data_IF_639535924776
#
_entry.id   IF_639535924776
#
_cell.length_a   1.000
_cell.length_b   1.000
_cell.length_c   1.000
_cell.angle_alpha   90.00
_cell.angle_beta   90.00
_cell.angle_gamma   90.00
#
_symmetry.space_group_name_H-M   'P 1'
#
loop_
_entity.id
_entity.type
_entity.pdbx_description
1 polymer ?
#
# COMPACT_ATOMS: atom_id res chain seq x y z
N UNK A 1 3.44 -3.97 -13.08
CA UNK A 1 4.18 -3.26 -12.69
C UNK A 1 4.98 -1.98 -13.36
N UNK A 2 4.76 -0.77 -13.07
CA UNK A 2 5.51 0.18 -13.95
C UNK A 2 7.49 -0.36 -13.81
N UNK A 3 7.66 -0.37 -14.80
CA UNK A 3 9.51 -0.13 -15.05
C UNK A 3 10.20 0.55 -14.94
N UNK A 4 10.91 0.55 -14.16
CA UNK A 4 12.36 1.81 -14.26
C UNK A 4 13.39 1.72 -15.38
N UNK A 5 13.85 2.32 -15.76
CA UNK A 5 15.07 2.73 -16.96
C UNK A 5 16.19 2.46 -15.81
N UNK A 6 16.98 2.18 -16.11
CA UNK A 6 18.54 2.20 -16.06
C UNK A 6 18.39 3.58 -15.28
N UNK A 7 18.23 4.47 -16.30
CA UNK A 7 19.25 5.88 -15.57
C UNK A 7 17.91 6.04 -14.55
N UNK A 8 16.78 6.14 -14.10
CA UNK A 8 15.86 6.14 -13.24
C UNK A 8 16.85 5.27 -11.64
N UNK A 9 17.37 4.07 -12.04
CA UNK A 9 17.51 3.09 -11.02
C UNK A 9 19.58 3.87 -10.73
N UNK A 10 20.07 4.32 -11.08
CA UNK A 10 21.28 4.90 -11.38
C UNK A 10 21.02 6.45 -10.90
N UNK A 11 20.25 7.26 -10.88
CA UNK A 11 19.90 8.69 -10.63
C UNK A 11 19.42 8.22 -8.99
N UNK A 12 18.86 7.29 -8.80
CA UNK A 12 17.82 7.28 -7.20
C UNK A 12 18.95 6.80 -6.56
N UNK A 13 20.19 5.46 -6.82
CA UNK A 13 21.14 5.06 -6.12
C UNK A 13 22.12 5.80 -5.69
N UNK A 14 22.42 6.79 -6.91
CA UNK A 14 23.72 8.28 -6.73
C UNK A 14 22.96 9.41 -5.91
N UNK A 15 21.48 9.64 -5.74
CA UNK A 15 20.92 10.92 -4.96
C UNK A 15 21.00 10.23 -3.06
N UNK A 16 20.89 8.59 -3.19
CA UNK A 16 20.48 7.93 -2.22
C UNK A 16 21.82 8.12 -1.33
N UNK A 17 23.01 7.88 -1.99
CA UNK A 17 24.28 8.57 -1.02
C UNK A 17 24.81 9.34 -1.00
N UNK A 18 24.19 10.30 -2.11
CA UNK A 18 24.15 12.11 -1.72
C UNK A 18 23.61 12.10 -0.29
N UNK A 19 22.41 11.75 -0.24
CA UNK A 19 21.30 12.36 0.77
C UNK A 19 21.81 11.71 2.09
N UNK A 20 22.84 10.32 2.15
CA UNK A 20 22.84 9.47 3.18
C UNK A 20 24.12 10.56 3.88
N UNK A 21 25.25 10.82 2.85
CA UNK A 21 26.46 11.87 3.34
C UNK A 21 26.03 13.12 3.66
N UNK A 22 25.11 14.22 3.00
CA UNK A 22 24.47 15.03 3.79
C UNK A 22 23.98 14.90 4.62
N UNK A 23 23.42 13.57 5.16
CA UNK A 23 22.61 13.56 6.46
C UNK A 23 23.71 13.43 7.69
N UNK A 24 24.65 12.66 7.03
CA UNK A 24 26.03 12.52 8.19
C UNK A 24 26.70 13.63 8.48
N UNK A 25 27.09 14.27 7.58
CA UNK A 25 27.63 15.84 7.86
C UNK A 25 27.00 16.50 8.95
N UNK A 26 25.49 16.86 8.38
CA UNK A 26 24.41 17.89 9.19
C UNK A 26 24.57 16.89 10.45
N UNK A 27 24.42 15.65 10.74
CA UNK A 27 24.49 15.52 12.56
C UNK A 27 25.73 15.56 12.82
N UNK A 28 26.65 15.23 12.20
CA UNK A 28 28.26 15.81 12.64
C UNK A 28 28.21 17.27 13.21
N UNK A 29 27.92 18.04 12.20
CA UNK A 29 27.77 19.65 12.21
C UNK A 29 26.81 20.24 13.26
N UNK A 30 25.59 19.39 13.73
CA UNK A 30 24.94 19.80 14.58
C UNK A 30 25.51 19.44 16.09
N UNK A 31 26.48 18.19 16.33
CA UNK A 31 27.16 17.46 17.09
C UNK A 31 28.24 18.81 17.84
N UNK A 32 28.87 19.73 16.76
CA UNK A 32 29.77 20.30 17.03
C UNK A 32 29.07 21.70 17.65
N UNK A 33 27.92 22.32 17.20
CA UNK A 33 27.13 23.05 17.84
C UNK A 33 26.80 23.23 18.67
N UNK A 34 26.35 21.94 19.54
CA UNK A 34 25.77 21.18 20.34
C UNK A 34 26.68 21.38 21.77
N UNK A 35 28.06 20.79 21.24
CA UNK A 35 28.92 21.50 22.32
C UNK A 35 29.29 22.66 22.42
N UNK A 36 29.72 23.49 21.23
CA UNK A 36 29.94 24.70 21.82
C UNK A 36 28.74 25.51 22.65
N UNK A 37 27.78 25.00 22.34
CA UNK A 37 26.44 25.65 23.01
C UNK A 37 26.29 25.01 24.69
N UNK A 38 26.71 24.03 25.28
CA UNK A 38 26.51 23.70 26.23
C UNK A 38 27.38 24.07 27.29
N UNK A 39 28.21 25.22 26.84
CA UNK A 39 29.55 26.15 27.62
C UNK A 39 28.79 27.05 27.64
N UNK A 40 27.39 27.77 27.43
CA UNK A 40 26.92 28.68 27.19
C UNK A 40 25.64 29.03 28.96
N UNK A 41 25.04 27.90 28.91
CA UNK A 41 23.72 27.55 29.90
C UNK A 41 24.00 26.49 30.49
N UNK A 42 24.85 26.33 31.33
CA UNK A 42 25.26 24.95 32.42
C UNK A 42 24.81 23.96 31.81
N UNK A 43 24.61 23.52 30.45
CA UNK A 43 24.48 22.23 29.83
C UNK A 43 23.14 22.20 29.80
N UNK A 44 22.23 23.07 29.71
CA UNK A 44 20.70 23.07 29.37
C UNK A 44 20.51 23.62 27.76
N UNK A 45 20.13 22.07 26.78
CA UNK A 45 20.03 22.57 26.00
C UNK A 45 17.94 22.69 25.75
N UNK A 46 17.78 23.82 25.36
CA UNK A 46 16.25 24.46 25.54
C UNK A 46 15.82 23.60 23.80
N UNK A 47 15.41 22.48 23.68
CA UNK A 47 14.73 22.21 22.53
C UNK A 47 15.06 22.93 21.40
N UNK A 48 15.43 22.08 20.11
CA UNK A 48 15.71 22.46 18.71
C UNK A 48 15.30 20.73 18.08
N UNK A 49 14.33 20.62 17.35
CA UNK A 49 13.39 19.57 16.22
C UNK A 49 13.54 20.37 14.80
N UNK A 50 14.85 20.36 14.33
CA UNK A 50 14.44 20.93 12.95
C UNK A 50 13.34 20.18 11.73
N UNK A 51 13.03 18.77 12.37
CA UNK A 51 11.62 18.32 11.57
C UNK A 51 10.46 18.12 12.39
N UNK A 52 9.63 18.99 12.69
CA UNK A 52 8.40 18.65 13.94
C UNK A 52 8.59 17.86 15.44
N UNK A 53 7.53 18.50 16.06
CA UNK A 53 7.66 18.23 17.85
C UNK A 53 6.71 16.59 17.88
N UNK A 54 6.45 16.44 16.81
CA UNK A 54 5.66 15.26 16.65
C UNK A 54 6.32 13.86 16.54
N UNK A 55 6.99 12.93 17.57
CA UNK A 55 7.30 11.67 17.64
C UNK A 55 8.14 11.17 16.41
N UNK A 56 9.65 11.50 16.32
CA UNK A 56 9.86 10.73 15.08
C UNK A 56 11.39 11.64 14.26
N UNK A 57 11.38 12.93 14.65
CA UNK A 57 12.17 13.75 14.33
C UNK A 57 13.11 13.74 14.15
N UNK A 58 14.58 14.56 13.88
CA UNK A 58 16.02 14.75 14.35
C UNK A 58 15.33 15.58 15.57
N UNK A 59 16.49 15.33 16.74
CA UNK A 59 16.81 15.61 17.92
C UNK A 59 17.97 15.65 18.41
N UNK A 60 18.39 17.48 18.82
CA UNK A 60 19.68 17.36 19.36
C UNK A 60 19.99 16.88 20.34
N UNK A 61 19.11 16.01 21.33
CA UNK A 61 19.44 14.93 21.98
C UNK A 61 19.61 13.68 21.59
N UNK A 62 19.65 13.67 20.52
CA UNK A 62 20.19 12.13 19.89
C UNK A 62 20.33 12.20 18.46
N UNK A 63 21.96 12.63 18.32
CA UNK A 63 22.76 13.09 17.87
C UNK A 63 23.84 12.55 18.06
N UNK A 64 24.01 11.20 19.14
CA UNK A 64 25.20 10.08 19.16
C UNK A 64 24.73 9.13 18.13
N UNK A 65 26.38 8.02 18.21
CA UNK A 65 26.57 7.24 17.06
C UNK A 65 25.48 6.01 16.58
N UNK A 66 24.72 5.93 17.77
CA UNK A 66 23.83 5.00 17.77
C UNK A 66 22.25 5.76 16.90
N UNK A 67 22.30 6.91 17.27
CA UNK A 67 21.24 8.09 16.67
C UNK A 67 21.41 8.09 14.90
N UNK A 68 22.63 8.24 14.64
CA UNK A 68 23.11 8.45 13.14
C UNK A 68 22.68 6.83 12.59
N UNK A 69 23.19 6.02 12.87
CA UNK A 69 23.23 4.95 12.59
C UNK A 69 21.24 4.19 12.31
N UNK A 70 20.36 4.57 13.50
CA UNK A 70 19.44 4.94 13.23
C UNK A 70 18.25 5.23 12.21
N UNK A 71 19.38 7.05 12.20
CA UNK A 71 18.81 7.91 10.99
C UNK A 71 18.79 7.21 9.66
N UNK A 72 20.32 7.23 9.58
CA UNK A 72 20.81 6.22 8.27
C UNK A 72 19.96 4.96 7.69
N UNK A 73 19.13 4.31 8.86
CA UNK A 73 18.69 3.10 8.20
C UNK A 73 16.91 3.36 8.25
N UNK A 74 16.75 4.33 8.32
CA UNK A 74 15.01 4.94 8.72
C UNK A 74 15.40 5.63 6.80
N UNK A 75 16.47 6.19 6.26
CA UNK A 75 16.46 6.79 5.26
C UNK A 75 16.53 5.90 4.05
N UNK A 76 17.05 4.92 4.41
CA UNK A 76 17.16 3.33 3.63
C UNK A 76 16.03 2.74 3.21
N UNK A 77 15.66 2.50 4.95
CA UNK A 77 13.69 2.18 4.69
C UNK A 77 12.84 2.92 4.02
N UNK A 78 12.99 4.46 3.86
CA UNK A 78 12.48 5.24 3.32
C UNK A 78 12.23 5.44 1.79
N UNK A 79 13.64 4.86 1.30
CA UNK A 79 13.89 5.24 0.24
C UNK A 79 13.43 3.94 -0.86
N UNK A 80 13.83 2.70 0.22
CA UNK A 80 13.02 1.85 -0.26
C UNK A 80 11.52 1.27 -0.22
N UNK A 81 10.85 2.25 0.33
CA UNK A 81 9.61 2.30 0.42
C UNK A 81 8.71 2.96 -0.93
N UNK A 82 9.36 4.40 -1.02
CA UNK A 82 9.41 5.29 -2.41
C UNK A 82 9.46 4.59 -3.44
N UNK A 83 10.20 3.96 -3.47
CA UNK A 83 10.75 3.13 -5.07
C UNK A 83 9.47 2.24 -5.22
N UNK A 84 9.16 1.24 -4.11
CA UNK A 84 8.25 0.14 -4.44
C UNK A 84 7.01 0.70 -4.74
N UNK A 85 6.41 1.75 -3.92
CA UNK A 85 5.46 2.67 -4.19
C UNK A 85 4.90 3.27 -5.46
N UNK A 86 6.51 3.70 -6.12
CA UNK A 86 6.45 4.58 -7.38
C UNK A 86 6.50 3.11 -8.53
N UNK A 87 6.84 1.78 -8.05
CA UNK A 87 6.47 0.69 -8.80
C UNK A 87 4.81 0.47 -9.52
N UNK A 88 3.89 0.48 -8.60
CA UNK A 88 2.68 0.34 -8.39
C UNK A 88 2.27 -1.03 -7.90
N UNK A 89 3.76 -1.71 -7.35
CA UNK A 89 3.32 -3.39 -6.73
C UNK A 89 2.57 -3.11 -5.68
N UNK A 90 2.62 -1.86 -4.39
CA UNK A 90 1.90 -2.34 -3.39
C UNK A 90 0.36 -1.71 -3.43
N UNK A 91 0.39 -0.45 -4.28
CA UNK A 91 -1.03 -1.02 -4.56
C UNK A 91 -1.81 -1.98 -5.54
N UNK A 92 -0.78 -2.88 -6.04
CA UNK A 92 -1.55 -4.24 -6.92
C UNK A 92 -1.53 -5.32 -6.14
N UNK A 93 -1.26 -4.76 -4.73
CA UNK A 93 -0.45 -6.50 -3.35
C UNK A 93 -2.04 -6.63 -2.68
N UNK A 94 -2.13 -7.65 -1.49
CA UNK A 94 -3.04 -7.60 -0.69
C UNK A 94 -2.68 -6.59 0.36
N UNK A 95 -2.83 -6.74 1.48
CA UNK A 95 -2.80 -6.37 2.59
C UNK A 95 -1.83 -7.09 3.65
N UNK A 96 -1.57 -8.53 3.24
CA UNK A 96 -0.51 -9.70 3.58
C UNK A 96 0.54 -9.54 2.80
N UNK A 97 0.34 -8.99 1.48
CA UNK A 97 1.79 -9.23 0.67
C UNK A 97 2.33 -7.54 0.89
N UNK A 98 1.82 -6.76 1.24
CA UNK A 98 1.98 -5.33 1.71
C UNK A 98 2.97 -5.24 3.22
N UNK A 99 2.25 -6.73 4.07
CA UNK A 99 2.82 -6.39 4.79
C UNK A 99 3.93 -7.55 5.14
N UNK A 100 4.08 -8.13 4.15
CA UNK A 100 5.31 -9.33 3.87
C UNK A 100 6.40 -8.39 3.44
N UNK A 101 5.87 -7.83 2.62
CA UNK A 101 7.44 -6.54 1.80
C UNK A 101 7.69 -5.27 2.62
N UNK A 102 6.75 -4.84 3.45
CA UNK A 102 7.37 -4.01 4.58
C UNK A 102 8.00 -5.28 5.64
N UNK A 103 7.67 -6.06 6.22
CA UNK A 103 8.81 -6.85 7.16
C UNK A 103 10.04 -6.98 6.36
N UNK A 104 9.77 -7.20 4.94
CA UNK A 104 11.25 -7.58 4.28
C UNK A 104 12.13 -5.99 4.09
N UNK A 105 11.50 -5.02 4.31
CA UNK A 105 12.21 -3.68 3.82
C UNK A 105 12.83 -3.27 5.57
N UNK A 106 12.11 -3.85 6.34
CA UNK A 106 12.44 -3.24 8.25
C UNK A 106 13.57 -4.45 8.00
N UNK A 107 13.78 -5.48 8.04
CA UNK A 107 14.35 -6.77 7.96
C UNK A 107 16.01 -6.69 7.60
N UNK A 108 16.19 -5.65 6.50
CA UNK A 108 16.94 -5.36 5.27
C UNK A 108 16.89 -6.43 4.64
N UNK A 109 16.31 -7.46 4.34
CA UNK A 109 16.39 -8.12 3.51
C UNK A 109 16.49 -7.97 2.28
N UNK A 110 16.04 -6.44 1.59
CA UNK A 110 16.37 -6.14 0.34
C UNK A 110 18.21 -5.51 0.05
N UNK A 111 18.84 -5.51 0.96
CA UNK A 111 20.14 -5.26 1.46
C UNK A 111 20.50 -3.50 1.31
N UNK A 112 21.73 -3.10 0.80
CA UNK A 112 22.04 -1.95 0.92
C UNK A 112 21.06 -1.47 -0.35
N UNK A 113 20.78 -0.01 -0.46
CA UNK A 113 20.30 0.41 -1.62
C UNK A 113 21.22 1.04 -2.09
N UNK A 114 21.65 0.15 -3.47
CA UNK A 114 22.78 0.39 -4.81
C UNK A 114 21.96 -0.07 -5.51
N UNK A 115 22.63 0.74 -7.15
CA UNK A 115 21.76 -0.01 -8.18
C UNK A 115 21.60 -1.79 -8.08
N UNK A 116 22.80 -2.29 -7.77
CA UNK A 116 22.52 -3.82 -8.50
C UNK A 116 21.64 -4.02 -7.47
N UNK A 117 21.40 -3.92 -6.16
CA UNK A 117 20.71 -4.36 -4.74
C UNK A 117 18.75 -3.99 -5.64
N UNK A 118 18.48 -3.00 -6.10
CA UNK A 118 17.99 -2.14 -6.29
C UNK A 118 17.01 -3.16 -7.77
N UNK A 119 18.12 -3.22 -9.16
CA UNK A 119 17.63 -4.05 -9.87
C UNK A 119 17.36 -5.35 -9.99
N UNK A 120 18.32 -6.38 -8.93
CA UNK A 120 17.89 -7.50 -7.98
C UNK A 120 16.35 -7.61 -7.57
N UNK A 121 16.21 -6.76 -6.35
CA UNK A 121 14.87 -6.67 -6.22
C UNK A 121 13.47 -6.69 -7.16
N UNK A 122 13.97 -5.45 -8.02
CA UNK A 122 12.80 -5.18 -8.84
C UNK A 122 12.46 -6.48 -9.80
N UNK A 123 13.75 -7.27 -10.42
CA UNK A 123 13.23 -8.87 -11.12
C UNK A 123 12.80 -9.40 -10.37
N UNK A 124 13.50 -9.93 -9.34
CA UNK A 124 12.18 -10.86 -8.52
C UNK A 124 11.33 -10.31 -8.19
N UNK A 125 10.95 -9.59 -7.79
CA UNK A 125 9.30 -8.81 -7.66
C UNK A 125 8.58 -8.80 -8.88
N UNK A 126 9.00 -8.55 -9.64
CA UNK A 126 8.43 -8.73 -11.52
C UNK A 126 8.59 -10.42 -11.38
N UNK A 127 9.09 -11.11 -11.38
CA UNK A 127 9.01 -12.61 -11.69
C UNK A 127 7.93 -13.04 -10.68
N UNK A 128 7.99 -12.74 -9.40
CA UNK A 128 6.44 -12.65 -8.95
C UNK A 128 5.64 -11.98 -8.64
N UNK A 129 5.17 -11.09 -9.51
CA UNK A 129 4.27 -10.48 -10.03
C UNK A 129 3.01 -11.00 -9.81
N UNK A 130 3.08 -12.10 -10.80
CA UNK A 130 1.85 -12.81 -10.66
C UNK A 130 0.95 -13.72 -9.52
N UNK A 131 1.78 -14.00 -8.70
CA UNK A 131 1.66 -14.32 -7.47
C UNK A 131 0.50 -12.90 -7.08
N UNK A 132 1.15 -12.69 -6.48
CA UNK A 132 0.71 -10.90 -6.04
C UNK A 132 -1.32 -10.95 -6.70
N UNK A 133 -1.09 -10.71 -7.99
CA UNK A 133 -2.60 -10.67 -8.48
C UNK A 133 -3.18 -11.82 -8.56
N UNK A 134 -2.59 -13.40 -8.68
CA UNK A 134 -3.30 -14.10 -7.71
C UNK A 134 -3.84 -14.18 -6.10
N UNK A 135 -3.28 -13.50 -5.35
CA UNK A 135 -3.36 -13.05 -4.32
C UNK A 135 -4.68 -12.34 -3.44
N UNK A 136 -4.68 -11.45 -4.76
CA UNK A 136 -5.86 -10.38 -4.46
C UNK A 136 -7.19 -11.31 -4.79
N UNK A 137 -6.96 -12.05 -6.46
CA UNK A 137 -8.38 -12.46 -6.59
C UNK A 137 -8.82 -13.77 -5.57
N UNK A 138 -7.61 -14.97 -5.05
CA UNK A 138 -8.04 -15.59 -3.80
C UNK A 138 -8.52 -14.20 -3.02
N UNK A 139 -8.44 -13.29 -2.59
CA UNK A 139 -8.99 -12.85 -1.28
C UNK A 139 -10.46 -12.08 -2.05
N UNK A 140 -10.85 -12.05 -3.15
CA UNK A 140 -11.58 -11.39 -3.30
C UNK A 140 -12.67 -12.75 -3.84
N UNK A 141 -12.36 -13.73 -4.08
CA UNK A 141 -12.50 -15.11 -3.89
C UNK A 141 -13.62 -15.45 -2.54
N UNK A 142 -12.62 -14.93 -1.78
CA UNK A 142 -13.19 -15.37 -0.04
C UNK A 142 -13.85 -14.95 0.55
N UNK A 143 -14.36 -13.68 0.04
CA UNK A 143 -15.27 -12.41 0.22
C UNK A 143 -16.63 -12.57 -0.57
N UNK A 144 -16.62 -13.03 -1.96
CA UNK A 144 -18.03 -13.10 -2.53
C UNK A 144 -18.67 -14.06 -2.70
N UNK A 145 -17.51 -15.66 -2.22
CA UNK A 145 -18.16 -16.73 -2.43
C UNK A 145 -19.07 -16.97 -1.67
N UNK A 146 -20.21 -17.54 -1.99
CA UNK A 146 -21.53 -17.64 -0.73
C UNK A 146 -20.87 -18.57 0.09
N UNK A 147 -20.02 -19.56 -0.24
CA UNK A 147 -19.27 -20.42 1.15
C UNK A 147 -18.03 -20.77 0.33
N UNK A 148 -16.61 -19.84 0.52
CA UNK A 148 -15.67 -20.27 -0.01
C UNK A 148 -15.16 -21.40 0.91
N UNK A 149 -15.00 -21.92 2.06
CA UNK A 149 -14.64 -23.53 2.74
C UNK A 149 -15.13 -24.27 2.28
N UNK A 150 -16.26 -24.34 1.05
CA UNK A 150 -16.64 -25.56 0.09
C UNK A 150 -16.75 -25.01 -1.32
N UNK A 151 -15.63 -23.99 -1.48
CA UNK A 151 -15.51 -23.46 -2.83
C UNK A 151 -16.06 -23.47 -3.91
N UNK A 152 -17.34 -22.70 -3.21
CA UNK A 152 -18.69 -22.54 -4.11
C UNK A 152 -18.37 -21.33 -4.73
N UNK A 153 -19.16 -21.36 -6.19
CA UNK A 153 -18.42 -20.04 -7.38
C UNK A 153 -19.32 -18.94 -6.80
N UNK A 154 -18.51 -18.17 -7.15
CA UNK A 154 -19.40 -17.10 -7.05
C UNK A 154 -20.35 -16.55 -8.24
N UNK A 155 -21.93 -16.40 -8.31
CA UNK A 155 -22.61 -16.23 -8.87
C UNK A 155 -23.09 -15.37 -9.76
N UNK A 156 -23.33 -15.07 -11.29
CA UNK A 156 -23.42 -13.77 -11.70
C UNK A 156 -24.17 -13.10 -10.85
N UNK A 157 -25.14 -13.06 -9.85
CA UNK A 157 -26.48 -12.42 -8.98
C UNK A 157 -25.64 -12.86 -7.72
N UNK A 158 -25.17 -11.70 -7.12
CA UNK A 158 -24.34 -12.02 -5.75
C UNK A 158 -24.80 -11.25 -5.28
N UNK A 159 -25.67 -11.36 -3.38
CA UNK A 159 -25.43 -10.61 -2.54
C UNK A 159 -24.55 -9.96 -1.92
N UNK A 160 -23.94 -9.15 -1.24
CA UNK A 160 -22.71 -8.78 -0.30
C UNK A 160 -23.96 -7.72 0.55
N UNK A 161 -23.46 -8.26 2.41
CA UNK A 161 -23.77 -7.09 3.47
C UNK A 161 -22.96 -6.25 3.20
N UNK A 162 -23.45 -4.59 3.18
CA UNK A 162 -23.15 -3.70 3.54
C UNK A 162 -23.29 -2.65 4.59
N UNK A 163 -23.87 -3.19 5.61
CA UNK A 163 -24.46 -2.83 6.70
C UNK A 163 -23.07 -1.79 7.51
N UNK A 164 -23.16 -0.53 8.01
CA UNK A 164 -22.17 -0.06 9.13
C UNK A 164 -22.81 1.04 9.69
N UNK A 165 -22.98 0.88 10.79
CA UNK A 165 -23.21 2.01 11.94
C UNK A 165 -24.59 2.13 11.47
N UNK A 166 -25.41 1.48 11.46
CA UNK A 166 -26.99 1.28 10.70
C UNK A 166 -27.55 1.69 9.64
N UNK A 167 -26.81 2.21 8.48
CA UNK A 167 -26.68 2.47 7.46
C UNK A 167 -25.82 1.86 6.20
N UNK A 168 -25.81 2.09 4.91
CA UNK A 168 -25.01 1.05 3.98
C UNK A 168 -23.50 2.42 3.83
N UNK A 169 -22.53 1.35 3.62
CA UNK A 169 -21.10 1.66 3.62
C UNK A 169 -20.59 1.05 3.12
N UNK A 170 -19.70 1.03 2.05
CA UNK A 170 -18.35 0.33 0.90
C UNK A 170 -17.04 0.53 1.84
N UNK A 171 -17.22 1.54 2.91
CA UNK A 171 -15.86 1.78 3.12
C UNK A 171 -16.24 1.09 4.62
N UNK A 172 -14.93 -0.03 4.43
CA UNK A 172 -15.19 -0.92 5.82
C UNK A 172 -13.55 -1.25 6.39
N UNK A 173 -13.55 -0.90 7.88
CA UNK A 173 -12.52 -0.84 8.31
C UNK A 173 -12.15 -2.40 8.78
N UNK A 174 -13.20 -3.35 8.78
CA UNK A 174 -12.78 -4.75 9.25
C UNK A 174 -13.07 -6.06 7.64
N UNK A 175 -13.13 -4.83 6.26
CA UNK A 175 -12.98 -5.81 5.19
C UNK A 175 -12.61 -4.91 4.21
N UNK A 176 -11.50 -5.36 3.46
CA UNK A 176 -11.43 -4.86 2.49
C UNK A 176 -11.71 -5.54 0.76
N UNK A 177 -13.40 -6.12 1.15
CA UNK A 177 -13.69 -6.84 0.00
C UNK A 177 -14.16 -5.89 -1.41
N UNK A 178 -14.48 -4.74 -1.03
CA UNK A 178 -14.80 -3.75 -2.53
C UNK A 178 -13.97 -3.71 -3.34
N UNK A 179 -12.41 -3.21 -2.24
CA UNK A 179 -11.43 -3.07 -3.04
C UNK A 179 -10.71 -4.36 -3.64
N UNK A 180 -10.69 -5.49 -3.18
CA UNK A 180 -10.03 -6.30 -3.47
C UNK A 180 -11.09 -7.22 -4.44
N UNK A 181 -12.07 -6.95 -4.73
CA UNK A 181 -13.09 -7.52 -6.06
C UNK A 181 -12.73 -6.18 -7.13
N UNK A 182 -12.68 -4.77 -6.93
CA UNK A 182 -12.75 -3.95 -7.61
C UNK A 182 -10.85 -4.10 -8.42
N UNK A 183 -9.87 -4.36 -7.20
CA UNK A 183 -8.53 -5.12 -7.79
C UNK A 183 -8.51 -5.72 -8.68
N UNK A 184 -9.03 -7.05 -8.29
CA UNK A 184 -9.08 -8.56 -9.08
C UNK A 184 -9.76 -8.10 -10.54
N UNK A 185 -10.73 -7.05 -10.58
CA UNK A 185 -11.64 -7.30 -11.83
C UNK A 185 -10.17 -6.32 -12.91
N UNK A 186 -9.92 -5.58 -12.22
CA UNK A 186 -9.09 -4.32 -12.81
C UNK A 186 -7.96 -4.99 -13.43
N UNK A 187 -6.96 -5.96 -12.53
CA UNK A 187 -6.32 -6.49 -12.82
C UNK A 187 -6.04 -7.42 -14.03
N UNK A 188 -7.40 -8.47 -13.73
CA UNK A 188 -7.77 -9.54 -14.87
C UNK A 188 -8.15 -9.27 -16.13
N UNK A 189 -8.47 -7.67 -16.08
CA UNK A 189 -8.87 -7.15 -17.54
C UNK A 189 -7.82 -6.02 -17.79
N UNK A 190 -6.54 -5.80 -17.63
CA UNK A 190 -5.28 -5.64 -17.66
C UNK A 190 -5.80 -4.21 -17.52
N UNK A 191 -6.10 -3.58 -16.79
CA UNK A 191 -6.46 -2.13 -16.50
C UNK A 191 -6.12 -1.82 -15.43
N UNK A 192 -5.17 -0.20 -15.38
CA UNK A 192 -4.96 0.71 -14.97
C UNK A 192 -5.90 0.16 -12.92
N UNK A 193 -5.07 0.44 -11.94
CA UNK A 193 -6.15 0.87 -10.86
C UNK A 193 -6.05 2.02 -10.52
N UNK A 194 -7.29 2.63 -9.99
CA UNK A 194 -7.47 3.63 -9.75
C UNK A 194 -6.84 4.86 -8.73
N UNK A 195 -6.83 6.22 -8.86
CA UNK A 195 -6.65 6.35 -7.43
C UNK A 195 -7.65 6.22 -6.43
N UNK A 196 -7.30 6.55 -5.64
CA UNK A 196 -8.24 6.30 -3.80
C UNK A 196 -9.66 7.16 -4.28
N UNK A 197 -9.65 8.80 -4.95
CA UNK A 197 -11.05 9.59 -5.32
C UNK A 197 -11.63 8.87 -6.25
N UNK A 198 -11.43 7.98 -7.15
CA UNK A 198 -12.01 7.19 -8.37
C UNK A 198 -12.63 5.55 -7.80
N UNK A 199 -11.96 5.85 -7.01
CA UNK A 199 -12.07 3.60 -6.29
C UNK A 199 -13.82 3.57 -6.50
N UNK A 200 -14.21 2.47 -6.58
CA UNK A 200 -15.48 1.35 -6.44
C UNK A 200 -15.88 2.32 -5.47
N UNK A 201 -15.38 2.12 -4.03
CA UNK A 201 -15.93 2.17 -2.80
C UNK A 201 -16.08 3.64 -2.68
N UNK A 202 -15.52 4.44 -2.92
CA UNK A 202 -15.74 5.91 -2.90
C UNK A 202 -16.90 6.78 -4.17
N UNK A 203 -16.82 5.80 -5.19
CA UNK A 203 -18.24 5.97 -6.17
C UNK A 203 -19.01 5.49 -5.34
N UNK A 204 -19.23 4.52 -5.01
CA UNK A 204 -20.55 3.56 -4.34
C UNK A 204 -21.06 4.23 -3.44
N UNK A 205 -20.35 4.98 -2.28
CA UNK A 205 -20.77 5.21 -1.22
C UNK A 205 -21.28 6.68 -1.51
N UNK A 206 -20.54 7.30 -2.43
CA UNK A 206 -20.86 9.01 -3.20
C UNK A 206 -22.66 8.40 -4.11
N UNK A 207 -22.65 7.39 -4.68
CA UNK A 207 -24.25 7.16 -4.90
C UNK A 207 -25.28 7.04 -3.86
N UNK A 208 -25.02 6.18 -2.54
CA UNK A 208 -25.95 6.05 -1.39
C UNK A 208 -26.02 7.79 -0.77
N UNK A 209 -24.80 8.39 -0.78
CA UNK A 209 -24.99 9.41 0.02
C UNK A 209 -26.13 10.25 -1.01
N UNK A 210 -25.83 10.36 -2.08
CA UNK A 210 -26.99 10.65 -3.22
C UNK A 210 -28.43 10.31 -2.77
N UNK A 211 -28.51 9.41 -2.32
CA UNK A 211 -29.59 8.60 -2.03
C UNK A 211 -29.89 7.70 -3.74
N UNK A 212 -29.02 7.35 -4.55
CA UNK A 212 -29.01 6.75 -5.31
C UNK A 212 -29.24 5.86 -5.32
N UNK A 213 -30.43 4.23 -5.06
CA UNK A 213 -30.58 2.91 -4.67
C UNK A 213 -29.79 1.91 -5.93
N UNK A 214 -29.29 2.73 -7.35
CA UNK A 214 -28.74 2.02 -8.22
C UNK A 214 -26.79 2.55 -8.30
N UNK A 215 -26.41 1.22 -9.05
CA UNK A 215 -25.28 1.79 -9.58
C UNK A 215 -24.75 0.96 -10.46
N UNK A 216 -23.90 1.39 -11.58
CA UNK A 216 -23.48 0.82 -12.66
C UNK A 216 -22.06 0.96 -13.07
N UNK A 217 -21.11 0.23 -12.99
CA UNK A 217 -19.81 0.13 -13.63
C UNK A 217 -19.50 -1.11 -14.85
N UNK A 218 -18.76 -0.44 -15.44
CA UNK A 218 -17.98 -2.03 -16.41
C UNK A 218 -18.48 -3.22 -16.56
N UNK A 219 -17.93 -3.55 -15.11
CA UNK A 219 -18.15 -4.94 -14.52
C UNK A 219 -19.20 -5.76 -13.97
N UNK A 220 -20.49 -4.78 -13.65
CA UNK A 220 -21.59 -5.20 -12.81
C UNK A 220 -22.49 -3.86 -12.13
N UNK A 221 -23.73 -4.59 -12.35
CA UNK A 221 -25.00 -3.25 -12.11
C UNK A 221 -24.74 -3.90 -10.26
N UNK A 222 -25.30 -3.18 -9.68
CA UNK A 222 -25.43 -3.19 -8.21
C UNK A 222 -26.59 -2.29 -8.01
N UNK A 223 -28.07 -2.89 -6.96
CA UNK A 223 -29.33 -2.07 -6.76
C UNK A 223 -28.92 -2.60 -5.18
N UNK A 224 -29.08 -1.31 -4.49
CA UNK A 224 -28.80 -0.87 -3.11
C UNK A 224 -30.29 -1.18 -2.49
N UNK A 225 -30.52 -2.06 -1.02
CA UNK A 225 -31.42 -2.44 -0.27
C UNK A 225 -31.16 -1.25 1.02
N UNK A 226 -31.88 -0.45 1.47
CA UNK A 226 -31.74 0.37 2.30
C UNK A 226 -32.31 -0.37 3.45
N UNK A 227 -32.96 -1.30 3.41
CA UNK A 227 -33.82 -2.01 4.67
C UNK A 227 -33.36 -3.21 5.22
N UNK A 228 -32.49 -3.98 3.83
CA UNK A 228 -31.75 -5.11 4.37
C UNK A 228 -30.51 -4.79 4.61
N UNK A 229 -30.06 -3.50 4.07
CA UNK A 229 -28.32 -3.17 3.88
C UNK A 229 -27.71 -4.21 3.47
N UNK A 230 -27.88 -4.71 2.28
CA UNK A 230 -27.73 -5.84 0.88
C UNK A 230 -27.39 -4.71 -0.36
N UNK A 231 -26.21 -5.26 -0.94
CA UNK A 231 -25.50 -4.38 -2.29
C UNK A 231 -26.41 -5.94 -3.27
N UNK A 232 -27.04 -6.12 -3.97
CA UNK A 232 -27.12 -7.04 -4.86
C UNK A 232 -26.49 -6.64 -6.47
N UNK A 233 -25.40 -7.18 -6.51
CA UNK A 233 -24.90 -7.03 -7.77
C UNK A 233 -25.21 -8.27 -9.05
N UNK A 234 -25.11 -7.99 -10.05
CA UNK A 234 -25.13 -8.32 -11.46
C UNK A 234 -24.31 -8.26 -12.30
N UNK A 235 -23.33 -9.18 -11.92
CA UNK A 235 -22.05 -8.94 -13.10
C UNK A 235 -21.88 -9.34 -14.20
N UNK A 236 -22.04 -8.33 -15.34
CA UNK A 236 -21.75 -8.15 -16.80
C UNK A 236 -20.31 -8.93 -17.32
N UNK A 237 -19.55 -8.99 -16.93
CA UNK A 237 -18.29 -9.56 -17.21
C UNK A 237 -18.15 -11.36 -16.36
N UNK A 238 -18.62 -11.85 -16.63
CA UNK A 238 -18.82 -13.68 -16.42
C UNK A 238 -17.18 -14.31 -16.57
N UNK A 239 -16.99 -13.76 -17.68
CA UNK A 239 -15.07 -14.44 -17.86
C UNK A 239 -14.26 -14.06 -17.05
N UNK A 240 -14.77 -12.73 -16.64
CA UNK A 240 -13.37 -12.21 -15.38
C UNK A 240 -13.70 -13.00 -13.80
N UNK A 241 -15.23 -13.46 -13.70
CA UNK A 241 -15.60 -13.49 -12.32
C UNK A 241 -15.18 -15.16 -12.38
N UNK A 242 -15.54 -16.07 -13.77
CA UNK A 242 -14.86 -17.43 -14.33
C UNK A 242 -12.70 -17.45 -13.86
N UNK A 243 -13.04 -16.83 -14.58
CA UNK A 243 -11.40 -16.45 -13.98
C UNK A 243 -10.83 -16.42 -12.50
N UNK A 244 -11.65 -15.74 -11.44
CA UNK A 244 -12.00 -15.64 -9.85
C UNK A 244 -11.93 -16.94 -9.60
N UNK A 245 -13.58 -17.75 -10.00
CA UNK A 245 -13.68 -18.72 -9.18
C UNK A 245 -12.63 -20.13 -9.70
N UNK A 246 -12.36 -19.80 -10.99
CA UNK A 246 -11.09 -21.07 -11.31
C UNK A 246 -9.80 -20.82 -9.96
N UNK A 247 -9.25 -19.33 -10.35
CA UNK A 247 -8.06 -19.08 -9.16
C UNK A 247 -8.24 -19.43 -7.90
N UNK A 248 -9.55 -18.88 -7.39
CA UNK A 248 -9.88 -19.05 -5.71
C UNK A 248 -10.39 -20.22 -5.17
N UNK A 249 -10.80 -21.67 -6.23
CA UNK A 249 -11.38 -22.81 -5.75
C UNK A 249 -10.04 -23.67 -5.71
N UNK A 250 -8.56 -23.22 -6.75
CA UNK A 250 -7.59 -24.25 -6.42
C UNK A 250 -6.57 -23.65 -5.51
N UNK A 251 -6.81 -22.70 -4.54
CA UNK A 251 -6.29 -22.90 -3.59
C UNK A 251 -6.55 -23.28 -2.11
#
# INVERSE_FOLDING_TARGET
MKELTTEQIQIAAANYQLARQHMTNAVEELRKFVIAMTNVNDGKITVFNPFDERRGGLNLNNLDDRDLTDYRRRLEKGCWRLLLNNTGIMEAATRDDHRSLEDQINNGVFGAFTEESIIHVLQKLKETEGSFVKNVVREAFRYFSPNYAKKEPIRQKTVYCCAAYGSISFSSCYTPAWELLEKALLLLDRKPLPDYSDSLVCRMNEAVQRHQLEFECPYFRAKFYEKSKTAHLTFTRMDLIDTINEIGRTA
#
